data_IF_754465836158
#
_entry.id   IF_754465836158
#
_cell.length_a   1.000
_cell.length_b   1.000
_cell.length_c   1.000
_cell.angle_alpha   90.00
_cell.angle_beta   90.00
_cell.angle_gamma   90.00
#
_symmetry.space_group_name_H-M   'P 1'
#
loop_
_entity.id
_entity.type
_entity.pdbx_description
1 polymer ?
#
# COMPACT_ATOMS: atom_id res chain seq x y z
N UNK A 1 9.58 -12.31 -73.33
CA UNK A 1 8.93 -10.91 -72.17
C UNK A 1 8.13 -9.97 -73.16
N UNK A 2 7.41 -10.61 -74.23
CA UNK A 2 6.21 -9.48 -74.83
C UNK A 2 4.85 -9.49 -74.03
N UNK A 3 4.34 -11.46 -73.68
CA UNK A 3 3.09 -11.05 -73.00
C UNK A 3 3.03 -10.53 -71.53
N UNK A 4 3.56 -10.15 -70.72
CA UNK A 4 3.54 -9.30 -69.64
C UNK A 4 3.95 -8.20 -69.82
N UNK A 5 4.12 -7.41 -70.98
CA UNK A 5 3.92 -6.19 -71.14
C UNK A 5 2.32 -5.39 -71.71
N UNK A 6 1.93 -6.64 -72.18
CA UNK A 6 0.12 -6.83 -72.88
C UNK A 6 -0.74 -7.04 -71.71
N UNK A 7 -0.09 -8.08 -70.96
CA UNK A 7 -0.95 -7.92 -69.38
C UNK A 7 -1.29 -6.94 -68.92
N UNK A 8 0.22 -6.28 -68.07
CA UNK A 8 0.54 -5.35 -67.36
C UNK A 8 -0.45 -3.66 -67.77
N UNK A 9 0.16 -3.88 -68.83
CA UNK A 9 -0.08 -2.28 -69.67
C UNK A 9 -1.77 -1.89 -70.34
N UNK A 10 -2.11 -3.40 -70.22
CA UNK A 10 -3.77 -3.20 -71.04
C UNK A 10 -4.55 -2.96 -69.65
N UNK A 11 -5.21 -1.49 -69.92
CA UNK A 11 -6.50 -1.01 -69.11
C UNK A 11 -5.78 -0.59 -67.56
N UNK A 12 -4.31 0.49 -67.95
CA UNK A 12 -3.84 0.64 -66.95
C UNK A 12 -4.75 1.79 -66.08
N UNK A 13 -5.54 2.64 -66.75
CA UNK A 13 -6.52 3.80 -65.95
C UNK A 13 -7.15 2.72 -64.99
N UNK A 14 -8.07 1.76 -65.13
CA UNK A 14 -8.70 0.76 -64.52
C UNK A 14 -8.19 0.40 -63.00
N UNK A 15 -6.36 -0.57 -63.28
CA UNK A 15 -5.94 -0.71 -62.25
C UNK A 15 -5.42 0.28 -61.41
N UNK A 16 -5.12 1.80 -61.56
CA UNK A 16 -4.78 2.68 -61.02
C UNK A 16 -6.03 3.37 -60.04
N UNK A 17 -7.23 3.35 -60.92
CA UNK A 17 -8.32 3.69 -59.49
C UNK A 17 -8.68 2.06 -58.89
N UNK A 18 -8.54 1.35 -58.88
CA UNK A 18 -8.46 -0.20 -58.14
C UNK A 18 -7.69 -0.42 -56.82
N UNK A 19 -6.50 0.28 -57.40
CA UNK A 19 -5.16 0.61 -56.22
C UNK A 19 -5.61 1.65 -55.29
N UNK A 20 -6.20 3.04 -56.19
CA UNK A 20 -6.75 4.42 -55.11
C UNK A 20 -7.84 3.88 -54.18
N UNK A 21 -8.69 2.88 -54.79
CA UNK A 21 -9.69 2.73 -54.01
C UNK A 21 -9.48 1.90 -52.87
N UNK A 22 -8.40 0.55 -53.27
CA UNK A 22 -7.64 -0.39 -52.52
C UNK A 22 -7.33 0.87 -51.03
N UNK A 23 -6.28 1.72 -51.39
CA UNK A 23 -5.62 2.19 -50.53
C UNK A 23 -6.57 2.85 -49.91
N UNK A 24 -7.81 3.79 -50.24
CA UNK A 24 -8.70 4.48 -49.60
C UNK A 24 -9.39 3.19 -48.74
N UNK A 25 -10.00 2.54 -49.04
CA UNK A 25 -10.57 1.39 -48.39
C UNK A 25 -9.37 0.83 -46.94
N UNK A 26 -8.02 0.85 -47.03
CA UNK A 26 -7.43 0.48 -46.57
C UNK A 26 -7.49 1.51 -45.07
N UNK A 27 -6.72 2.75 -45.50
CA UNK A 27 -6.81 3.41 -45.11
C UNK A 27 -8.24 3.82 -43.73
N UNK A 28 -9.14 3.73 -44.75
CA UNK A 28 -10.57 3.53 -43.51
C UNK A 28 -10.11 2.63 -42.20
N UNK A 29 -9.87 1.37 -42.97
CA UNK A 29 -10.15 0.31 -42.10
C UNK A 29 -9.05 0.68 -40.78
N UNK A 30 -7.53 0.48 -41.49
CA UNK A 30 -6.32 0.51 -40.71
C UNK A 30 -6.34 1.80 -39.54
N UNK A 31 -7.63 2.43 -39.55
CA UNK A 31 -7.35 3.72 -38.21
C UNK A 31 -8.10 3.07 -37.15
N UNK A 32 -7.14 2.33 -35.91
CA UNK A 32 -7.68 1.90 -34.84
C UNK A 32 -8.65 3.11 -34.07
N UNK A 33 -9.60 3.20 -33.24
CA UNK A 33 -10.39 4.09 -32.74
C UNK A 33 -9.49 4.22 -31.47
N UNK A 34 -9.02 5.58 -30.66
CA UNK A 34 -8.34 5.28 -29.40
C UNK A 34 -9.89 5.38 -28.74
N UNK A 35 -9.60 4.41 -27.31
CA UNK A 35 -10.22 4.45 -26.42
C UNK A 35 -9.49 5.09 -25.06
N UNK A 36 -10.55 5.83 -24.38
CA UNK A 36 -10.02 6.22 -22.78
C UNK A 36 -10.78 5.43 -21.64
N UNK A 37 -10.16 5.28 -21.04
CA UNK A 37 -10.39 4.08 -19.72
C UNK A 37 -9.76 4.85 -18.12
N UNK A 38 -10.48 4.37 -16.89
CA UNK A 38 -9.73 4.52 -15.61
C UNK A 38 -10.02 4.05 -15.10
N UNK A 39 -8.74 3.47 -14.94
CA UNK A 39 -8.16 2.47 -13.52
C UNK A 39 -7.97 2.99 -12.11
N UNK A 40 -8.12 1.94 -10.91
CA UNK A 40 -7.99 2.65 -9.60
C UNK A 40 -6.84 1.77 -9.39
N UNK A 41 -5.76 2.22 -8.84
CA UNK A 41 -4.50 1.50 -8.69
C UNK A 41 -3.92 2.15 -7.41
N UNK A 42 -3.48 0.91 -6.29
CA UNK A 42 -2.76 1.70 -5.02
C UNK A 42 -1.48 2.49 -5.23
N UNK A 43 -0.89 3.79 -4.51
CA UNK A 43 0.47 4.33 -4.56
C UNK A 43 1.47 3.28 -4.29
N UNK A 44 2.08 3.18 -4.76
CA UNK A 44 3.54 2.49 -4.37
C UNK A 44 4.43 3.50 -3.53
N UNK A 45 5.20 3.07 -2.29
CA UNK A 45 6.48 3.90 -1.70
C UNK A 45 7.63 3.70 -2.16
N UNK A 46 8.29 3.92 -2.79
CA UNK A 46 9.98 3.55 -3.19
C UNK A 46 10.88 4.56 -2.21
N UNK A 47 12.32 3.99 -1.56
CA UNK A 47 13.08 4.83 -0.88
C UNK A 47 12.22 5.48 -0.02
N UNK A 48 11.90 4.80 1.02
CA UNK A 48 10.95 5.47 2.31
C UNK A 48 12.42 5.57 3.00
N UNK A 49 12.39 6.81 3.51
CA UNK A 49 13.51 7.35 4.52
C UNK A 49 13.82 6.31 5.84
N UNK A 50 14.70 6.00 6.64
CA UNK A 50 14.46 5.50 7.50
C UNK A 50 14.31 5.91 9.06
N UNK A 51 14.53 7.14 9.19
CA UNK A 51 14.13 7.87 10.39
C UNK A 51 13.28 8.93 10.12
N UNK A 52 12.12 7.94 9.02
CA UNK A 52 10.93 9.25 9.15
C UNK A 52 9.89 7.83 9.12
N UNK A 53 8.62 8.39 9.74
CA UNK A 53 7.29 7.82 9.88
C UNK A 53 6.32 7.79 9.09
N UNK A 54 5.68 7.44 7.63
CA UNK A 54 4.40 8.22 7.73
C UNK A 54 3.21 7.85 8.02
N UNK A 55 2.63 9.37 7.83
CA UNK A 55 1.05 9.38 8.78
C UNK A 55 0.06 8.81 8.04
N UNK A 56 -0.03 7.87 7.88
CA UNK A 56 -0.54 7.45 6.59
C UNK A 56 -1.80 6.38 7.22
N UNK A 57 -2.82 6.40 7.68
CA UNK A 57 -4.08 5.26 8.08
C UNK A 57 -4.41 4.30 6.94
N UNK A 58 -4.11 4.54 5.71
CA UNK A 58 -4.51 3.36 4.73
C UNK A 58 -4.07 3.87 3.37
N UNK A 59 -3.16 3.04 2.68
CA UNK A 59 -2.67 3.58 1.31
C UNK A 59 -3.39 4.20 0.18
N UNK A 60 -2.96 5.40 0.04
CA UNK A 60 -3.90 5.76 -0.92
C UNK A 60 -4.34 5.13 -2.38
N UNK A 61 -5.18 5.18 -2.61
CA UNK A 61 -5.53 4.72 -4.05
C UNK A 61 -5.88 5.96 -5.01
N UNK A 62 -5.12 6.17 -6.10
CA UNK A 62 -5.17 6.87 -7.40
C UNK A 62 -6.00 6.32 -8.55
N UNK A 63 -7.45 7.46 -9.02
CA UNK A 63 -7.93 6.76 -10.31
C UNK A 63 -7.17 7.25 -11.45
N UNK A 64 -6.44 6.40 -12.35
CA UNK A 64 -5.63 6.87 -13.46
C UNK A 64 -6.24 6.83 -14.80
N UNK A 65 -6.47 7.75 -15.58
CA UNK A 65 -7.10 7.91 -16.79
C UNK A 65 -6.23 7.49 -17.59
N UNK A 66 -6.06 7.26 -18.85
CA UNK A 66 -5.34 6.23 -19.84
C UNK A 66 -6.20 6.31 -20.87
N UNK A 67 -5.40 6.40 -22.03
CA UNK A 67 -6.12 6.61 -23.80
C UNK A 67 -4.97 6.11 -24.48
N UNK A 68 -5.18 4.93 -25.28
CA UNK A 68 -4.68 4.30 -26.57
C UNK A 68 -5.49 3.43 -27.50
N UNK A 69 -4.74 3.02 -28.03
CA UNK A 69 -5.76 2.06 -28.78
C UNK A 69 -6.63 0.69 -28.33
N UNK A 70 -8.00 0.72 -28.77
CA UNK A 70 -8.86 -0.03 -28.24
C UNK A 70 -8.29 -1.35 -27.80
N UNK A 71 -7.68 -2.06 -29.08
CA UNK A 71 -7.30 -3.44 -28.19
C UNK A 71 -6.36 -3.33 -27.33
N UNK A 72 -5.32 -2.58 -27.43
CA UNK A 72 -4.30 -2.29 -26.00
C UNK A 72 -5.01 -1.98 -24.68
N UNK A 73 -6.28 -0.89 -24.76
CA UNK A 73 -6.81 -0.70 -23.35
C UNK A 73 -7.59 -1.78 -22.62
N UNK A 74 -8.43 -2.61 -23.46
CA UNK A 74 -9.14 -3.40 -23.05
C UNK A 74 -8.05 -4.59 -22.63
N UNK A 75 -6.79 -4.87 -23.12
CA UNK A 75 -6.21 -6.03 -22.49
C UNK A 75 -5.22 -5.34 -21.37
N UNK A 76 -5.71 -4.25 -20.60
CA UNK A 76 -4.78 -3.70 -19.40
C UNK A 76 -5.23 -4.53 -18.19
N UNK A 77 -4.49 -5.01 -17.60
CA UNK A 77 -4.53 -5.31 -15.89
C UNK A 77 -4.44 -4.26 -15.07
N UNK A 78 -4.69 -4.64 -14.16
CA UNK A 78 -4.28 -4.01 -12.85
C UNK A 78 -2.79 -3.51 -12.24
N UNK A 79 -2.18 -5.34 -12.58
CA UNK A 79 -0.97 -5.28 -12.42
C UNK A 79 -0.28 -4.39 -13.33
N UNK A 80 -0.66 -3.87 -14.73
CA UNK A 80 0.03 -3.42 -15.35
C UNK A 80 0.56 -1.91 -15.37
N UNK A 81 -0.17 -1.24 -14.26
CA UNK A 81 -0.74 0.11 -14.07
C UNK A 81 0.05 0.53 -12.66
N UNK A 82 1.05 0.92 -12.65
CA UNK A 82 1.67 1.32 -11.10
C UNK A 82 1.41 2.81 -10.97
N UNK A 83 1.31 3.58 -10.05
CA UNK A 83 1.74 4.51 -9.13
C UNK A 83 2.48 4.90 -7.95
N UNK A 84 3.79 5.45 -8.47
CA UNK A 84 5.18 5.07 -7.81
C UNK A 84 5.82 6.51 -7.65
N UNK A 85 5.67 6.48 -6.29
CA UNK A 85 6.30 7.71 -5.47
C UNK A 85 7.61 7.22 -4.92
N UNK A 86 8.62 8.16 -5.44
CA UNK A 86 10.00 8.11 -5.07
C UNK A 86 10.09 9.13 -3.48
N UNK A 87 10.54 8.75 -2.96
CA UNK A 87 10.73 9.45 -1.45
C UNK A 87 12.25 9.90 -0.79
N UNK A 88 12.63 9.28 -1.93
CA UNK A 88 14.18 9.66 -1.45
C UNK A 88 14.78 10.67 -1.15
N UNK A 89 14.16 11.56 -1.85
CA UNK A 89 14.21 13.07 -1.65
C UNK A 89 13.77 14.02 0.10
N UNK A 90 12.84 13.00 0.86
CA UNK A 90 12.10 13.59 1.87
C UNK A 90 13.27 13.40 2.98
N UNK A 91 13.86 14.69 3.52
CA UNK A 91 14.80 14.47 4.25
C UNK A 91 14.40 14.71 5.88
N UNK A 92 13.23 15.60 5.61
CA UNK A 92 12.56 16.30 7.25
C UNK A 92 11.15 16.16 6.84
N UNK A 93 10.92 15.78 8.81
CA UNK A 93 9.01 16.14 9.02
C UNK A 93 8.46 16.95 8.42
N UNK A 94 7.91 16.77 8.32
CA UNK A 94 6.15 17.70 8.18
C UNK A 94 5.75 17.32 7.14
N UNK A 95 4.34 18.34 6.58
CA UNK A 95 3.58 18.02 5.33
C UNK A 95 4.11 18.34 4.38
N UNK A 96 4.25 17.38 2.99
CA UNK A 96 4.87 17.27 1.76
C UNK A 96 3.62 16.97 0.65
N UNK A 97 3.60 17.70 -0.25
CA UNK A 97 2.61 17.34 -1.45
C UNK A 97 3.27 17.05 -2.81
N UNK A 98 2.92 15.46 -3.20
CA UNK A 98 3.83 15.22 -4.13
C UNK A 98 2.63 15.10 -5.77
N UNK A 99 2.72 15.73 -6.55
CA UNK A 99 2.31 15.91 -7.75
C UNK A 99 2.72 14.60 -8.00
N UNK A 100 0.59 13.92 -9.20
CA UNK A 100 1.11 12.75 -9.94
C UNK A 100 0.87 13.11 -11.21
N UNK A 101 2.82 13.07 -11.90
CA UNK A 101 2.49 13.05 -13.16
C UNK A 101 2.95 11.85 -13.70
N UNK A 102 3.54 12.62 -15.38
CA UNK A 102 3.73 10.70 -15.99
C UNK A 102 4.56 10.08 -15.69
N UNK A 103 5.69 10.89 -14.84
CA UNK A 103 7.04 10.15 -14.81
C UNK A 103 6.49 9.39 -13.37
N UNK A 104 5.92 9.72 -11.97
CA UNK A 104 5.60 8.79 -11.54
C UNK A 104 4.51 7.58 -11.85
N UNK A 105 3.53 7.62 -13.21
CA UNK A 105 2.61 6.42 -13.49
C UNK A 105 3.10 5.61 -14.31
N UNK A 106 3.46 4.08 -14.14
CA UNK A 106 4.06 3.10 -15.54
C UNK A 106 3.07 2.98 -15.37
N UNK A 107 3.17 2.58 -17.44
CA UNK A 107 1.68 2.14 -18.69
C UNK A 107 2.53 1.38 -19.11
N UNK A 108 1.85 0.65 -19.89
CA UNK A 108 2.16 -0.36 -20.86
C UNK A 108 2.19 0.76 -21.72
N UNK A 109 3.35 -0.11 -22.81
CA UNK A 109 3.94 1.10 -24.18
C UNK A 109 2.50 0.93 -24.93
N UNK A 110 2.70 1.91 -25.60
CA UNK A 110 1.50 2.65 -26.67
C UNK A 110 -0.09 3.04 -25.80
N UNK A 111 0.40 3.15 -24.30
CA UNK A 111 -1.08 3.67 -23.50
C UNK A 111 -0.30 5.06 -22.75
N UNK A 112 -1.37 6.14 -23.11
CA UNK A 112 -0.58 7.71 -22.83
C UNK A 112 -1.40 7.79 -21.25
N UNK A 113 -1.16 8.48 -20.70
CA UNK A 113 -1.36 9.37 -19.08
C UNK A 113 -2.49 10.40 -19.88
N UNK A 114 -3.94 10.62 -19.50
CA UNK A 114 -4.57 11.36 -19.59
C UNK A 114 -4.90 12.39 -18.37
N UNK A 115 -4.90 11.63 -17.22
CA UNK A 115 -5.28 12.42 -15.59
C UNK A 115 -4.53 11.42 -15.31
N UNK A 116 -4.74 11.55 -13.57
CA UNK A 116 -4.28 11.21 -12.19
C UNK A 116 -5.33 11.73 -11.17
N UNK A 117 -5.94 10.80 -10.63
CA UNK A 117 -7.45 11.96 -9.88
C UNK A 117 -6.70 10.75 -8.38
N UNK A 118 -6.68 12.01 -7.16
CA UNK A 118 -6.27 13.32 -7.42
C UNK A 118 -4.88 13.41 -7.69
N UNK A 119 -4.57 14.66 -8.66
CA UNK A 119 -3.17 15.27 -9.11
C UNK A 119 -2.22 15.33 -7.83
N UNK A 120 -2.43 15.33 -7.07
CA UNK A 120 -1.20 15.86 -5.72
C UNK A 120 -1.91 14.49 -4.62
N UNK A 121 -0.78 14.26 -3.80
CA UNK A 121 -1.13 13.57 -2.71
C UNK A 121 -0.26 14.41 -1.54
N UNK A 122 -0.79 14.78 -0.35
CA UNK A 122 -0.61 15.53 0.24
C UNK A 122 -0.36 14.33 1.85
N UNK A 123 1.25 14.00 2.10
CA UNK A 123 1.51 13.12 3.04
C UNK A 123 2.49 13.90 4.05
N UNK A 124 1.90 13.32 5.38
CA UNK A 124 2.70 14.18 6.37
C UNK A 124 3.84 12.99 7.04
N UNK A 125 4.92 13.31 7.06
CA UNK A 125 5.96 12.85 7.83
C UNK A 125 6.62 13.22 9.26
N UNK A 126 7.04 12.10 9.88
CA UNK A 126 6.77 12.57 11.17
C UNK A 126 8.38 11.94 11.38
N UNK A 127 8.80 12.44 12.74
CA UNK A 127 10.26 11.61 12.56
C UNK A 127 10.01 10.04 13.72
N UNK A 128 10.86 9.23 13.33
CA UNK A 128 10.87 7.72 13.66
C UNK A 128 11.06 8.25 15.25
N UNK A 129 10.58 7.34 16.20
CA UNK A 129 11.47 7.52 17.52
C UNK A 129 11.14 6.32 18.21
N UNK A 130 11.89 5.02 18.66
CA UNK A 130 12.38 4.32 19.61
C UNK A 130 12.22 4.58 20.73
N UNK A 131 10.94 3.93 21.88
CA UNK A 131 11.09 4.50 22.92
C UNK A 131 10.96 3.03 24.03
N UNK A 132 11.32 2.94 25.06
CA UNK A 132 10.84 1.63 25.78
C UNK A 132 9.60 1.96 26.58
N UNK A 133 8.50 1.02 26.48
CA UNK A 133 7.31 1.33 27.84
C UNK A 133 6.97 0.37 28.56
N UNK A 134 6.20 0.42 29.50
CA UNK A 134 6.29 -0.19 30.67
C UNK A 134 5.24 -1.69 29.48
N UNK A 135 4.89 -3.15 30.39
CA UNK A 135 3.72 -3.56 29.70
C UNK A 135 2.94 -4.22 30.62
N UNK A 136 2.00 -3.72 30.91
CA UNK A 136 0.43 -3.77 31.44
C UNK A 136 -0.25 -5.06 31.03
N UNK A 137 -0.31 -6.60 31.63
CA UNK A 137 -1.04 -7.66 31.64
C UNK A 137 -2.38 -7.49 31.26
N UNK A 138 -3.27 -7.37 30.91
CA UNK A 138 -5.02 -7.63 30.69
C UNK A 138 -5.43 -9.08 31.56
N UNK A 139 -5.71 -8.83 32.44
CA UNK A 139 -6.37 -9.83 33.15
C UNK A 139 -8.00 -10.12 33.03
N UNK A 140 -8.36 -11.79 32.64
CA UNK A 140 -10.03 -11.20 32.46
C UNK A 140 -10.52 -12.74 33.34
N UNK A 141 -11.66 -13.13 34.23
CA UNK A 141 -11.85 -13.63 34.70
C UNK A 141 -11.44 -13.96 36.11
N UNK A 142 -10.79 -12.91 36.46
CA UNK A 142 -10.20 -12.53 37.78
C UNK A 142 -11.64 -12.17 38.97
N UNK A 143 -12.64 -12.58 39.01
CA UNK A 143 -13.92 -12.30 39.52
C UNK A 143 -14.46 -13.17 40.46
N UNK A 144 -13.96 -14.09 40.38
CA UNK A 144 -14.49 -15.27 41.44
C UNK A 144 -14.74 -14.03 42.84
N UNK A 145 -15.08 -14.68 44.02
CA UNK A 145 -15.46 -13.49 44.83
C UNK A 145 -14.99 -14.16 46.26
N UNK A 146 -13.52 -14.94 45.75
CA UNK A 146 -12.87 -15.69 46.94
C UNK A 146 -11.16 -15.48 46.56
N UNK A 147 -11.11 -14.89 45.40
CA UNK A 147 -9.59 -14.81 44.88
C UNK A 147 -8.97 -13.31 44.55
N UNK A 148 -8.21 -12.50 44.67
CA UNK A 148 -7.88 -11.43 43.80
C UNK A 148 -6.37 -11.27 43.42
N UNK A 149 -6.09 -10.84 42.41
CA UNK A 149 -4.62 -10.85 42.16
C UNK A 149 -4.13 -10.01 42.73
N UNK A 150 -2.93 -10.15 43.42
CA UNK A 150 -2.60 -9.83 44.42
C UNK A 150 -0.72 -9.17 44.31
N UNK A 151 -0.10 -9.94 43.38
CA UNK A 151 0.89 -9.64 42.40
C UNK A 151 1.12 -10.01 41.43
N UNK A 152 1.80 -9.38 40.54
CA UNK A 152 2.08 -9.94 39.15
C UNK A 152 3.61 -9.51 38.91
N UNK A 153 4.34 -10.30 38.22
CA UNK A 153 5.86 -9.90 37.36
C UNK A 153 6.04 -10.05 36.10
N UNK A 154 5.79 -8.86 34.65
CA UNK A 154 5.99 -9.05 33.83
C UNK A 154 7.45 -9.27 33.18
N UNK A 155 7.99 -10.14 32.61
CA UNK A 155 9.42 -10.67 31.50
C UNK A 155 8.68 -10.78 30.36
N UNK A 156 9.61 -9.79 29.50
CA UNK A 156 10.71 -8.55 29.68
C UNK A 156 9.03 -7.46 30.23
N UNK A 157 10.01 -7.19 31.35
CA UNK A 157 8.80 -5.54 32.05
C UNK A 157 8.59 -4.21 30.59
N UNK A 158 10.06 -4.27 30.28
CA UNK A 158 9.79 -3.27 29.54
C UNK A 158 9.95 -3.66 27.44
N UNK A 159 9.26 -3.08 26.65
CA UNK A 159 9.68 -3.36 25.36
C UNK A 159 9.39 -2.07 24.52
N UNK A 160 10.20 -2.69 23.70
CA UNK A 160 10.69 -1.05 22.34
C UNK A 160 9.60 -0.74 21.89
N UNK A 161 8.85 -0.01 21.63
CA UNK A 161 7.96 0.55 20.66
C UNK A 161 8.77 1.50 19.71
N UNK A 162 8.61 1.04 18.50
CA UNK A 162 8.87 2.47 17.33
C UNK A 162 7.72 2.60 16.64
N UNK A 163 8.12 4.19 16.26
CA UNK A 163 6.73 4.71 15.24
C UNK A 163 7.01 6.09 15.35
N UNK A 164 6.01 7.23 14.75
CA UNK A 164 5.92 8.34 14.40
C UNK A 164 6.18 9.45 15.95
N UNK A 165 6.99 9.80 16.23
CA UNK A 165 7.13 10.54 17.30
C UNK A 165 6.05 10.91 18.47
N UNK A 166 4.89 11.62 17.46
CA UNK A 166 3.67 12.43 18.54
C UNK A 166 3.02 10.97 19.12
N UNK A 167 2.82 10.07 18.37
CA UNK A 167 2.53 8.53 18.76
C UNK A 167 3.00 8.30 19.77
N UNK A 168 4.42 7.81 19.87
CA UNK A 168 5.60 7.29 20.57
C UNK A 168 5.27 8.05 22.16
N UNK A 169 5.25 9.42 22.01
CA UNK A 169 5.60 10.40 22.91
C UNK A 169 3.90 10.50 23.78
N UNK A 170 2.73 9.72 23.16
CA UNK A 170 1.68 9.70 24.08
C UNK A 170 1.17 8.13 24.63
N UNK A 171 2.49 7.08 24.35
CA UNK A 171 2.16 5.83 25.04
C UNK A 171 2.64 5.30 26.20
N UNK A 172 1.41 5.44 27.15
CA UNK A 172 2.02 4.93 28.40
C UNK A 172 2.56 3.84 28.67
N UNK A 173 2.03 2.53 27.91
CA UNK A 173 2.23 1.56 28.14
C UNK A 173 1.94 0.77 26.69
N UNK A 174 2.39 -0.75 26.55
CA UNK A 174 1.55 -2.20 25.85
C UNK A 174 0.75 -2.39 26.65
N UNK A 175 -0.24 -3.07 26.38
CA UNK A 175 -0.96 -3.82 26.90
C UNK A 175 -0.43 -5.36 26.48
N UNK A 176 -0.87 -6.36 27.02
CA UNK A 176 -0.95 -8.50 26.94
C UNK A 176 -2.30 -8.52 25.90
N UNK A 177 -2.48 -9.26 25.27
CA UNK A 177 -3.87 -9.85 24.86
C UNK A 177 -4.16 -10.31 26.38
N UNK A 178 -5.66 -10.99 26.37
CA UNK A 178 -6.50 -11.50 27.44
C UNK A 178 -5.90 -12.63 28.14
N UNK A 179 -5.67 -12.24 29.30
CA UNK A 179 -4.55 -13.38 29.69
C UNK A 179 -6.28 -14.38 31.54
N UNK A 180 -6.61 -15.08 31.09
CA UNK A 180 -7.71 -15.53 31.43
C UNK A 180 -7.23 -16.33 32.77
N UNK A 181 -7.51 -15.85 33.98
CA UNK A 181 -6.70 -16.23 35.29
C UNK A 181 -7.62 -16.92 36.62
N UNK A 182 -9.37 -17.36 35.83
CA UNK A 182 -10.58 -17.75 36.38
C UNK A 182 -10.21 -19.29 37.27
N UNK A 183 -9.56 -19.95 36.64
CA UNK A 183 -8.84 -21.02 36.80
C UNK A 183 -7.86 -20.99 38.05
N UNK A 184 -7.18 -19.78 38.09
CA UNK A 184 -5.83 -20.00 38.62
C UNK A 184 -6.25 -19.77 40.34
N UNK A 185 -5.54 -21.31 41.27
CA UNK A 185 -5.49 -21.09 42.54
C UNK A 185 -3.96 -21.30 43.01
N UNK A 186 -3.28 -20.06 43.43
CA UNK A 186 -1.87 -19.49 44.14
C UNK A 186 -1.61 -18.91 42.60
N UNK A 187 -0.38 -19.84 42.35
CA UNK A 187 0.68 -19.07 41.53
C UNK A 187 0.47 -19.38 40.02
N UNK A 188 0.93 -18.62 39.16
CA UNK A 188 1.03 -19.09 37.87
C UNK A 188 1.55 -18.55 36.86
N UNK A 189 2.21 -18.88 35.59
CA UNK A 189 2.92 -18.14 34.98
C UNK A 189 2.02 -18.59 33.34
N UNK A 190 1.77 -17.46 32.28
CA UNK A 190 1.15 -17.57 31.50
C UNK A 190 2.35 -16.82 30.37
N UNK A 191 2.55 -17.32 29.14
CA UNK A 191 3.42 -16.50 28.09
C UNK A 191 1.37 -15.40 27.24
N UNK A 192 1.79 -14.44 27.17
CA UNK A 192 0.53 -13.91 26.56
C UNK A 192 1.46 -12.84 24.77
N UNK A 193 0.93 -12.10 23.71
CA UNK A 193 1.40 -11.63 23.01
C UNK A 193 1.44 -9.63 24.09
N UNK A 194 2.30 -8.97 23.28
CA UNK A 194 2.37 -7.56 23.54
C UNK A 194 1.28 -6.54 22.53
N UNK A 195 0.61 -5.97 23.04
CA UNK A 195 -0.21 -5.66 22.11
C UNK A 195 -0.09 -3.91 21.98
N UNK A 196 -0.37 -3.17 20.78
CA UNK A 196 -0.51 -2.02 20.79
C UNK A 196 -1.57 -1.54 20.31
N UNK A 197 -2.70 -0.33 20.61
CA UNK A 197 -4.10 -0.33 20.50
C UNK A 197 -3.62 0.80 19.21
N UNK A 198 -2.83 1.38 18.98
CA UNK A 198 -2.31 2.57 17.92
C UNK A 198 -1.79 1.98 16.50
N UNK A 199 -2.42 1.47 15.42
CA UNK A 199 -1.51 0.98 14.25
C UNK A 199 -0.41 1.44 13.63
N UNK A 200 -0.03 2.91 13.80
CA UNK A 200 1.07 3.49 13.86
C UNK A 200 2.46 3.21 14.51
N UNK A 201 1.87 2.66 15.69
CA UNK A 201 3.17 2.31 16.47
C UNK A 201 3.58 0.61 16.29
N UNK A 202 4.41 -0.18 16.16
CA UNK A 202 4.91 -1.44 16.07
C UNK A 202 6.11 -1.43 17.35
N UNK A 203 6.24 -3.36 17.68
CA UNK A 203 7.49 -3.28 18.51
C UNK A 203 8.58 -3.24 17.27
N UNK A 204 9.79 -2.86 17.71
CA UNK A 204 10.86 -3.09 17.60
C UNK A 204 11.31 -4.68 17.10
N UNK A 205 11.00 -5.52 17.90
CA UNK A 205 11.59 -6.74 17.93
C UNK A 205 10.11 -7.61 18.19
N UNK A 206 9.87 -9.22 17.77
CA UNK A 206 8.79 -9.90 18.09
C UNK A 206 8.87 -10.42 19.87
N UNK A 207 7.36 -9.52 20.20
CA UNK A 207 7.11 -9.56 22.04
C UNK A 207 6.14 -10.59 22.35
N UNK A 208 6.23 -12.02 22.15
CA UNK A 208 6.04 -12.29 23.55
C UNK A 208 6.43 -12.23 25.07
N UNK A 209 5.39 -11.84 26.24
CA UNK A 209 5.78 -11.69 27.18
C UNK A 209 5.31 -12.70 28.57
N UNK A 210 6.03 -13.34 29.72
CA UNK A 210 5.65 -13.83 30.40
C UNK A 210 5.51 -13.15 31.87
N UNK A 211 3.78 -13.69 31.52
CA UNK A 211 3.84 -12.52 33.39
C UNK A 211 2.67 -14.11 34.03
N UNK A 212 3.93 -14.06 35.47
CA UNK A 212 4.07 -14.79 36.36
C UNK A 212 2.45 -14.15 37.51
N UNK A 213 1.80 -14.82 37.89
CA UNK A 213 0.62 -14.30 38.42
C UNK A 213 0.77 -14.54 40.13
N UNK A 214 0.44 -14.37 41.00
CA UNK A 214 0.08 -14.78 42.66
C UNK A 214 -1.34 -14.03 43.23
N UNK A 215 -1.96 -14.84 43.16
CA UNK A 215 -3.58 -14.87 43.68
C UNK A 215 -3.46 -14.73 44.96
N UNK A 216 -4.18 -14.33 46.21
CA UNK A 216 -4.41 -14.60 47.28
C UNK A 216 -6.06 -14.75 47.41
N UNK A 217 -6.62 -15.68 48.50
CA UNK A 217 -7.51 -15.98 48.97
C UNK A 217 -8.08 -14.42 49.62
N UNK A 218 -9.45 -14.16 49.60
CA UNK A 218 -10.05 -13.00 49.67
C UNK A 218 -9.62 -13.09 51.25
#
# INVERSE_FOLDING_TARGET
MSLLRRYVFHNFGLKLVSLAAAVVLWSLIATEPEMETSITVPVEFHNVPRELEMMVDQTPEVHVQVKGPATQVRSIRRNDVAVVLDLMHVERSGERTFTLDRSQVVLPQGISLVKSVPSQLRLNFERRLTRAVPVQPLFTGGSEPSYEVVHYTVNPPLVKVVGPESRVALLDYATTDPIDVSRLTGSGSFTANAYLADPHLRFENIQSVRVSVEMKKR
#
